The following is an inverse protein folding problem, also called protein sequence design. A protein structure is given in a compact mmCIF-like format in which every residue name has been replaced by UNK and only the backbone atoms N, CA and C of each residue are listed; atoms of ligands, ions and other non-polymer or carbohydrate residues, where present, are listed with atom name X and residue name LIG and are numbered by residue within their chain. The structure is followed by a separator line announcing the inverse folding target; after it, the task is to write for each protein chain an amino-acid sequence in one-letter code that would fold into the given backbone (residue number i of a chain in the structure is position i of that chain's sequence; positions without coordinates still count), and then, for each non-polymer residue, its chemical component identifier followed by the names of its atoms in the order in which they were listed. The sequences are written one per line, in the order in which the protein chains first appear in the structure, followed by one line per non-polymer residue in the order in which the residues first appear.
data_IF_513624909696
#
_entry.id   IF_513624909696
#
_cell.length_a   1.000
_cell.length_b   1.000
_cell.length_c   1.000
_cell.angle_alpha   90.00
_cell.angle_beta   90.00
_cell.angle_gamma   90.00
#
_symmetry.space_group_name_H-M   'P 1'
#
loop_
_entity.id
_entity.type
_entity.pdbx_description
1 polymer ?
#
# COMPACT_ATOMS: atom_id res chain seq x y z
N UNK A 1 -11.94 8.78 31.74
CA UNK A 1 -11.92 7.43 31.22
C UNK A 1 -10.44 7.36 30.74
N UNK A 2 -10.28 6.02 31.58
CA UNK A 2 -8.69 5.36 31.72
C UNK A 2 -8.94 4.22 29.96
N UNK A 3 -8.16 4.90 28.68
CA UNK A 3 -7.95 3.83 27.54
C UNK A 3 -7.15 2.83 28.16
N UNK A 4 -8.36 1.49 28.17
CA UNK A 4 -7.48 -0.06 28.87
C UNK A 4 -6.19 -0.41 27.56
N UNK A 5 -5.19 -0.13 27.81
CA UNK A 5 -3.79 -0.81 26.54
C UNK A 5 -4.74 -2.30 26.49
N UNK A 6 -4.96 -2.55 25.16
CA UNK A 6 -5.39 -4.03 24.68
C UNK A 6 -3.64 -4.29 25.18
N UNK A 7 -3.58 -5.50 25.54
CA UNK A 7 -2.62 -6.14 25.77
C UNK A 7 -3.08 -7.28 24.54
N UNK A 8 -1.82 -7.07 23.43
CA UNK A 8 -1.86 -8.29 22.43
C UNK A 8 -1.08 -9.03 22.58
N UNK A 9 -1.77 -10.44 23.18
CA UNK A 9 -0.87 -11.50 22.88
C UNK A 9 -1.41 -12.15 21.65
N UNK A 10 -0.65 -11.85 20.86
CA UNK A 10 -0.44 -11.46 19.08
C UNK A 10 0.64 -12.85 19.07
N UNK A 11 -0.06 -14.20 18.66
CA UNK A 11 0.54 -15.36 17.98
C UNK A 11 1.40 -15.30 16.79
N UNK A 12 2.39 -15.88 17.46
CA UNK A 12 3.42 -15.99 16.70
C UNK A 12 3.62 -16.20 15.15
N UNK A 13 4.07 -15.02 14.09
CA UNK A 13 3.85 -14.92 12.82
C UNK A 13 5.28 -15.64 12.27
N UNK A 14 4.47 -16.69 12.10
CA UNK A 14 5.34 -17.95 10.79
C UNK A 14 5.84 -17.01 9.86
N UNK A 15 6.96 -16.86 10.12
CA UNK A 15 7.83 -15.88 8.29
C UNK A 15 8.68 -16.75 7.57
N UNK A 16 7.57 -17.83 7.31
CA UNK A 16 8.16 -18.36 5.84
C UNK A 16 6.74 -18.82 4.70
N UNK A 17 6.68 -17.03 4.66
CA UNK A 17 5.91 -17.22 3.21
C UNK A 17 7.25 -16.00 2.87
N UNK A 18 7.46 -16.88 1.65
CA UNK A 18 8.38 -16.51 0.36
C UNK A 18 8.08 -15.29 -0.52
N UNK A 19 8.18 -14.19 0.15
CA UNK A 19 7.10 -13.09 -0.24
C UNK A 19 8.73 -12.71 -1.19
N UNK A 20 9.39 -14.00 -2.41
CA UNK A 20 9.84 -13.15 -3.13
C UNK A 20 9.60 -13.60 -4.92
N UNK A 21 9.25 -12.71 -5.32
CA UNK A 21 9.59 -12.29 -6.95
C UNK A 21 8.24 -13.49 -7.73
N UNK A 22 6.67 -12.60 -7.05
CA UNK A 22 5.69 -12.34 -8.52
C UNK A 22 5.54 -11.51 -8.84
N UNK A 23 6.45 -11.31 -9.70
CA UNK A 23 6.33 -10.64 -11.03
C UNK A 23 6.60 -8.85 -10.71
N UNK A 24 8.13 -8.64 -10.71
CA UNK A 24 8.54 -7.39 -10.62
C UNK A 24 7.94 -6.65 -12.50
N UNK A 25 8.02 -7.81 -13.41
CA UNK A 25 7.76 -7.18 -14.84
C UNK A 25 6.26 -6.76 -15.32
N UNK A 26 5.00 -7.21 -13.96
CA UNK A 26 3.83 -6.66 -14.36
C UNK A 26 3.50 -5.75 -13.41
N UNK A 27 4.23 -5.52 -12.35
CA UNK A 27 4.59 -4.22 -11.10
C UNK A 27 4.23 -3.24 -11.87
N UNK A 28 5.15 -3.01 -13.35
CA UNK A 28 5.57 -2.41 -13.91
C UNK A 28 4.15 -1.51 -14.93
N UNK A 29 2.85 -2.32 -15.16
CA UNK A 29 1.85 -2.21 -15.80
C UNK A 29 0.80 -1.98 -14.73
N UNK A 30 1.17 -2.46 -13.61
CA UNK A 30 0.19 -2.15 -12.41
C UNK A 30 0.10 -0.37 -11.76
N UNK A 31 1.07 -0.30 -12.07
CA UNK A 31 1.69 1.16 -11.37
C UNK A 31 1.83 2.18 -12.68
N UNK A 32 0.91 1.87 -13.85
CA UNK A 32 1.37 2.58 -15.28
C UNK A 32 0.28 3.89 -15.24
N UNK A 33 -0.60 3.82 -14.45
CA UNK A 33 -1.25 4.91 -14.34
C UNK A 33 -0.69 5.82 -12.66
N UNK A 34 -0.10 5.42 -12.47
CA UNK A 34 0.84 6.06 -11.35
C UNK A 34 2.23 7.17 -11.93
N UNK A 35 2.29 6.70 -13.12
CA UNK A 35 3.55 6.99 -13.95
C UNK A 35 3.21 9.02 -14.23
N UNK A 36 2.05 9.27 -14.33
CA UNK A 36 1.55 10.32 -14.11
C UNK A 36 2.10 11.46 -13.16
N UNK A 37 2.47 10.54 -11.88
CA UNK A 37 2.35 11.41 -10.94
C UNK A 37 4.24 12.31 -10.85
N UNK A 38 4.51 13.21 -10.41
CA UNK A 38 5.96 13.40 -10.19
C UNK A 38 6.25 12.33 -9.29
N UNK A 39 8.02 12.21 -9.59
CA UNK A 39 8.51 11.75 -8.53
C UNK A 39 8.86 12.10 -7.14
N UNK A 40 8.25 11.44 -6.57
CA UNK A 40 8.31 11.60 -4.69
C UNK A 40 6.56 11.82 -4.48
N UNK A 41 5.34 12.03 -5.30
CA UNK A 41 4.70 12.39 -5.21
C UNK A 41 3.85 11.41 -3.19
N UNK A 42 3.49 12.66 -2.52
CA UNK A 42 3.31 12.37 -1.18
C UNK A 42 1.90 11.28 -1.01
N UNK A 43 1.63 10.57 0.31
CA UNK A 43 0.39 9.98 0.15
C UNK A 43 -1.02 10.56 -0.15
N UNK A 44 -1.04 11.93 0.38
CA UNK A 44 -1.76 12.72 -0.15
C UNK A 44 -2.24 13.27 -1.61
N UNK A 45 -1.32 13.27 -2.61
CA UNK A 45 -1.44 13.50 -3.79
C UNK A 45 -1.51 12.44 -4.50
N UNK A 46 -1.39 11.27 -4.16
CA UNK A 46 -1.45 9.97 -4.62
C UNK A 46 -3.07 9.77 -4.37
N UNK A 47 -4.00 9.79 -3.23
CA UNK A 47 -4.86 9.94 -3.05
C UNK A 47 -6.17 10.81 -3.56
N UNK A 48 -5.46 12.12 -4.14
CA UNK A 48 -6.09 13.16 -4.53
C UNK A 48 -6.41 12.51 -6.35
N UNK A 49 -5.50 12.13 -6.81
CA UNK A 49 -5.49 12.21 -8.19
C UNK A 49 -5.91 10.71 -8.23
N UNK A 50 -6.48 9.36 -7.58
CA UNK A 50 -7.51 8.30 -7.63
C UNK A 50 -8.09 8.56 -7.78
N UNK A 51 -8.93 9.64 -6.50
CA UNK A 51 -10.33 10.03 -6.46
C UNK A 51 -10.90 10.68 -7.38
N UNK A 52 -10.37 11.38 -8.14
CA UNK A 52 -10.59 12.31 -9.33
C UNK A 52 -11.18 11.36 -10.91
N UNK A 53 -10.43 10.49 -10.71
CA UNK A 53 -10.05 8.95 -11.72
C UNK A 53 -11.73 8.12 -11.40
N UNK A 54 -12.10 8.73 -9.93
CA UNK A 54 -13.06 7.31 -9.30
C UNK A 54 -14.73 7.69 -9.94
N UNK A 55 -14.75 8.90 -9.98
CA UNK A 55 -16.38 9.45 -10.32
C UNK A 55 -16.47 9.66 -11.83
N UNK A 56 -15.82 9.02 -12.34
CA UNK A 56 -16.08 9.20 -14.03
C UNK A 56 -16.14 7.39 -14.54
#
# INVERSE_FOLDING_TARGET
MTRTRVERDGDEIDDDEPAADADAETAEDDYDHLKSLDDGAGCTEVWEHLSENRDD
#
